data_IF_599398931308
#
_entry.id   IF_599398931308
#
_cell.length_a   1.000
_cell.length_b   1.000
_cell.length_c   1.000
_cell.angle_alpha   90.00
_cell.angle_beta   90.00
_cell.angle_gamma   90.00
#
_symmetry.space_group_name_H-M   'P 1'
#
loop_
_entity.id
_entity.type
_entity.pdbx_description
1 polymer ?
#
# COMPACT_ATOMS: atom_id res chain seq x y z
N UNK A 1 -11.42 -4.24 17.29
CA UNK A 1 -10.49 -3.60 17.53
C UNK A 1 -10.53 -3.29 16.20
N UNK A 2 -10.29 -2.09 15.84
CA UNK A 2 -10.16 -1.66 14.63
C UNK A 2 -9.04 -1.72 13.98
N UNK A 3 -9.11 -2.77 13.02
CA UNK A 3 -8.03 -3.41 11.89
C UNK A 3 -7.43 -1.68 10.94
N UNK A 4 -6.22 -1.35 11.00
CA UNK A 4 -5.88 -0.80 10.11
C UNK A 4 -5.64 -0.89 8.74
N UNK A 5 -5.60 -0.44 7.96
CA UNK A 5 -4.99 -0.86 6.00
C UNK A 5 -3.88 0.05 6.31
N UNK A 6 -2.91 -0.74 5.11
CA UNK A 6 -2.55 0.00 5.00
C UNK A 6 -2.54 -0.10 3.39
N UNK A 7 -2.50 0.86 2.41
CA UNK A 7 -2.83 1.53 1.48
C UNK A 7 -1.51 2.01 0.77
N UNK A 8 -1.11 1.39 -0.04
CA UNK A 8 0.72 1.97 -0.47
C UNK A 8 0.60 1.71 -2.07
N UNK A 9 0.95 3.19 -2.66
CA UNK A 9 1.00 3.55 -4.31
C UNK A 9 2.48 3.76 -4.40
N UNK A 10 2.71 2.52 -5.23
CA UNK A 10 3.92 2.57 -5.87
C UNK A 10 4.29 3.00 -7.77
N UNK A 11 4.98 4.27 -7.24
CA UNK A 11 4.64 4.61 -9.04
C UNK A 11 6.50 4.70 -8.98
N UNK A 12 6.44 3.78 -10.73
CA UNK A 12 7.74 3.43 -11.51
C UNK A 12 7.73 4.98 -12.14
N UNK A 13 9.09 5.75 -11.82
CA UNK A 13 9.44 7.01 -12.94
C UNK A 13 9.39 6.50 -14.62
N UNK A 14 8.46 7.29 -14.85
CA UNK A 14 7.35 7.19 -16.49
C UNK A 14 6.71 6.24 -16.93
N UNK A 15 6.00 5.85 -15.77
CA UNK A 15 5.41 5.02 -16.05
C UNK A 15 3.89 6.29 -15.97
N UNK A 16 2.81 5.85 -16.78
CA UNK A 16 1.63 6.31 -16.38
C UNK A 16 0.57 6.69 -15.46
N UNK A 17 0.59 5.50 -14.91
CA UNK A 17 -0.36 5.32 -13.86
C UNK A 17 0.83 4.54 -12.81
N UNK A 18 0.24 4.94 -11.55
CA UNK A 18 0.44 4.14 -10.50
C UNK A 18 0.24 3.03 -9.92
N UNK A 19 0.65 2.05 -9.39
CA UNK A 19 0.39 0.62 -9.12
C UNK A 19 -0.21 0.66 -7.51
N UNK A 20 -1.49 0.83 -7.08
CA UNK A 20 -1.84 0.52 -5.61
C UNK A 20 -1.85 -0.74 -5.50
N UNK A 21 -2.11 -0.95 -4.11
CA UNK A 21 -2.19 -1.93 -3.28
C UNK A 21 -2.85 -2.09 -1.85
N UNK A 22 -3.80 -2.21 -1.70
CA UNK A 22 -4.47 -2.44 -0.28
C UNK A 22 -4.36 -3.82 0.37
N UNK A 23 -3.69 -3.63 2.02
CA UNK A 23 -3.43 -4.62 2.55
C UNK A 23 -4.01 -4.48 3.87
N UNK A 24 -5.12 -5.40 4.08
CA UNK A 24 -5.74 -5.25 5.44
C UNK A 24 -5.55 -6.43 6.04
N UNK A 25 -4.70 -6.42 7.21
CA UNK A 25 -4.13 -7.27 7.81
C UNK A 25 -4.45 -7.17 9.14
N UNK A 26 -5.07 -8.58 10.19
CA UNK A 26 -5.47 -8.68 11.44
C UNK A 26 -4.42 -8.28 12.45
N UNK A 27 -3.29 -8.30 11.92
CA UNK A 27 -1.77 -7.93 12.68
C UNK A 27 -1.95 -6.32 13.02
N UNK A 28 -2.80 -5.28 12.08
CA UNK A 28 -2.27 -4.23 11.86
C UNK A 28 -3.39 -3.64 13.08
N UNK A 29 -3.50 -3.56 14.22
CA UNK A 29 -4.19 -3.37 15.70
C UNK A 29 -3.61 -2.08 15.85
N UNK A 30 -2.66 -1.48 15.24
CA UNK A 30 -2.44 -0.11 15.61
C UNK A 30 -1.46 1.04 14.32
N UNK A 31 -1.24 1.80 14.73
CA UNK A 31 -1.04 3.07 13.14
C UNK A 31 0.65 2.07 12.76
N UNK A 32 1.70 2.00 14.25
CA UNK A 32 2.90 1.38 14.38
C UNK A 32 2.95 0.33 13.99
N UNK A 33 2.52 -0.72 14.51
CA UNK A 33 1.97 -2.32 13.51
C UNK A 33 1.83 -2.63 12.44
N UNK A 34 1.02 -0.93 11.49
CA UNK A 34 1.13 -1.17 10.15
C UNK A 34 2.46 -0.58 9.37
N UNK A 35 2.65 0.41 10.18
CA UNK A 35 4.06 1.46 9.75
C UNK A 35 5.34 0.17 9.96
N UNK A 36 5.22 -0.46 10.61
CA UNK A 36 6.40 -1.73 10.98
C UNK A 36 6.39 -2.83 9.83
N UNK A 37 5.24 -2.67 8.99
CA UNK A 37 5.05 -3.66 7.83
C UNK A 37 5.71 -3.29 6.85
N UNK A 38 6.00 -1.72 6.25
CA UNK A 38 6.07 -0.81 5.52
C UNK A 38 7.15 -1.53 4.48
N UNK A 39 8.48 -1.72 5.12
CA UNK A 39 9.22 -1.99 4.82
C UNK A 39 9.48 -3.22 4.28
N UNK A 40 8.93 -4.07 4.39
CA UNK A 40 8.64 -5.35 3.87
C UNK A 40 8.00 -5.73 2.72
N UNK A 41 6.44 -4.65 2.68
CA UNK A 41 5.78 -4.87 1.51
C UNK A 41 6.58 -3.99 0.58
N UNK A 42 7.16 -2.79 0.59
CA UNK A 42 7.77 -1.90 -0.34
C UNK A 42 8.94 -3.17 -0.41
N UNK A 43 9.49 -3.92 0.00
CA UNK A 43 10.68 -4.44 -0.33
C UNK A 43 10.26 -5.70 -1.12
N UNK A 44 9.12 -6.17 -1.05
CA UNK A 44 8.46 -7.31 -1.89
C UNK A 44 7.89 -6.62 -2.91
N UNK A 45 7.54 -5.60 -2.86
CA UNK A 45 6.64 -4.89 -4.38
C UNK A 45 7.73 -4.48 -5.39
N UNK A 46 8.89 -3.67 -4.70
CA UNK A 46 10.35 -3.52 -5.46
C UNK A 46 10.59 -4.94 -6.05
N UNK A 47 10.73 -5.73 -5.38
CA UNK A 47 11.13 -7.28 -6.16
C UNK A 47 10.41 -7.59 -7.10
N UNK A 48 8.86 -7.83 -7.25
CA UNK A 48 8.23 -7.87 -8.06
C UNK A 48 8.34 -7.05 -9.34
N UNK A 49 8.55 -5.73 -8.92
CA UNK A 49 9.01 -4.74 -10.27
C UNK A 49 10.49 -4.99 -10.70
N UNK A 50 11.32 -5.14 -10.18
CA UNK A 50 12.59 -5.60 -10.34
C UNK A 50 12.83 -7.02 -11.36
N UNK A 51 11.79 -7.52 -11.17
CA UNK A 51 11.61 -9.06 -12.01
C UNK A 51 10.65 -8.43 -13.44
N UNK A 52 10.10 -7.36 -13.93
CA UNK A 52 9.82 -6.85 -14.85
C UNK A 52 10.99 -5.88 -15.50
N UNK A 53 11.32 -6.03 -16.80
CA UNK A 53 12.36 -5.93 -17.41
C UNK A 53 12.74 -4.52 -17.75
N UNK A 54 11.24 -4.23 -18.40
CA UNK A 54 10.65 -2.84 -18.59
C UNK A 54 10.62 -1.89 -17.64
N UNK A 55 11.09 -2.31 -15.96
CA UNK A 55 11.60 -1.03 -14.77
C UNK A 55 12.59 -0.76 -14.36
N UNK A 56 13.37 -2.07 -15.22
CA UNK A 56 15.07 -2.20 -14.74
C UNK A 56 15.48 -0.87 -14.75
N UNK A 57 16.69 -0.17 -13.39
CA UNK A 57 16.94 0.69 -13.66
C UNK A 57 16.17 2.05 -13.53
N UNK A 58 14.59 1.86 -13.13
CA UNK A 58 13.82 2.75 -13.18
C UNK A 58 13.50 3.13 -11.56
N UNK A 59 13.57 4.52 -11.10
CA UNK A 59 13.23 4.79 -9.99
C UNK A 59 12.07 4.66 -9.44
N UNK A 60 11.29 4.07 -8.37
CA UNK A 60 10.14 3.71 -7.93
C UNK A 60 9.86 4.27 -6.87
N UNK A 61 8.92 5.16 -6.58
CA UNK A 61 8.20 6.02 -5.84
C UNK A 61 7.61 5.20 -4.89
N UNK A 62 7.48 5.25 -3.00
CA UNK A 62 6.62 5.02 -2.81
C UNK A 62 6.13 5.90 -2.08
N UNK A 63 4.08 5.70 -1.84
CA UNK A 63 3.51 6.52 -0.74
C UNK A 63 2.55 5.68 -0.18
N UNK A 64 2.80 5.33 0.97
CA UNK A 64 2.01 4.66 1.79
C UNK A 64 1.31 5.44 2.90
N UNK A 65 0.18 4.78 3.41
CA UNK A 65 -0.57 5.48 4.33
C UNK A 65 -1.33 4.25 4.84
N UNK A 66 -1.26 4.28 6.30
CA UNK A 66 -2.03 3.50 7.10
C UNK A 66 -3.29 3.66 7.84
N UNK A 67 -4.23 3.82 7.51
CA UNK A 67 -5.10 4.57 7.76
C UNK A 67 -5.98 3.24 8.53
N UNK A 68 -7.05 3.78 10.02
CA UNK A 68 -8.36 3.04 10.20
C UNK A 68 -9.13 3.07 9.29
N UNK A 69 -10.05 2.23 9.81
CA UNK A 69 -11.65 1.85 9.36
C UNK A 69 -12.45 3.23 8.50
N UNK A 70 -12.33 4.15 9.88
CA UNK A 70 -12.81 5.49 9.65
C UNK A 70 -12.66 6.29 8.89
N UNK A 71 -10.98 6.69 8.72
CA UNK A 71 -9.96 7.27 7.72
C UNK A 71 -10.27 6.94 6.35
N UNK A 72 -10.18 5.62 6.37
CA UNK A 72 -10.31 4.80 5.09
C UNK A 72 -11.53 4.90 4.38
N UNK A 73 -12.74 5.07 4.81
CA UNK A 73 -14.14 5.61 4.29
C UNK A 73 -14.37 6.99 4.26
N UNK A 74 -13.63 7.83 4.72
CA UNK A 74 -13.80 9.22 4.70
C UNK A 74 -12.73 9.54 3.59
N UNK A 75 -11.65 9.25 3.35
CA UNK A 75 -10.35 9.45 2.23
C UNK A 75 -10.87 8.63 0.80
N UNK A 76 -11.18 7.60 0.60
CA UNK A 76 -11.55 6.23 -0.72
C UNK A 76 -12.89 6.48 -0.66
N UNK A 77 -13.79 6.85 -0.25
CA UNK A 77 -15.46 6.83 -0.37
C UNK A 77 -15.96 5.10 -0.39
N UNK A 78 -14.98 4.33 0.25
CA UNK A 78 -15.65 2.87 0.14
C UNK A 78 -16.07 2.49 1.08
N UNK A 79 -17.39 2.89 1.62
CA UNK A 79 -18.24 2.11 2.29
C UNK A 79 -18.00 0.55 1.83
N UNK A 80 -17.67 -0.50 3.20
CA UNK A 80 -17.56 -1.98 2.72
C UNK A 80 -19.19 -1.99 2.31
N UNK A 81 -19.57 -2.93 0.79
CA UNK A 81 -20.18 -3.24 0.00
C UNK A 81 -20.25 -4.79 1.51
N UNK A 82 -20.81 -4.30 2.86
CA UNK A 82 -21.44 -5.78 3.65
C UNK A 82 -22.50 -6.47 2.84
N UNK A 83 -21.61 -7.81 2.22
CA UNK A 83 -22.33 -8.82 2.17
C UNK A 83 -22.08 -9.89 2.53
#
# INVERSE_FOLDING_TARGET
MDAFTMVVLACVSGEMKCTSARISDSTFTTADACEARVDEIVGSMTSQFAKRPEFKGRQVTYDISCMNKQQLWATLGIAESQT
#
